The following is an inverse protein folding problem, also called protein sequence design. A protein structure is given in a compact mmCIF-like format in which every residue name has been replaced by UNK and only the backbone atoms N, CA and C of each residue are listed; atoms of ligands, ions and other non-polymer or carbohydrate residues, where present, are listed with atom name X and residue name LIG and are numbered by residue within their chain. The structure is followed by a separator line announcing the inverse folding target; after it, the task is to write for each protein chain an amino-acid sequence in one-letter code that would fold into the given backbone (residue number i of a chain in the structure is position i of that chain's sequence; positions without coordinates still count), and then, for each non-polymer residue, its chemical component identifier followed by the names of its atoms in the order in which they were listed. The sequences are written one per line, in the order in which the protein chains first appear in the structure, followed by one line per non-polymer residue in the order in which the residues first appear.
data_IF_547181795999
#
_entry.id   IF_547181795999
#
_cell.length_a   1.000
_cell.length_b   1.000
_cell.length_c   1.000
_cell.angle_alpha   90.00
_cell.angle_beta   90.00
_cell.angle_gamma   90.00
#
_symmetry.space_group_name_H-M   'P 1'
#
loop_
_entity.id
_entity.type
_entity.pdbx_description
1 polymer ?
#
# COMPACT_ATOMS: atom_id res chain seq x y z
N UNK A 1 -17.76 -40.87 -9.30
CA UNK A 1 -19.06 -41.65 -9.59
C UNK A 1 -19.67 -41.84 -8.06
N UNK A 2 -20.90 -40.63 -8.03
CA UNK A 2 -21.69 -40.52 -6.98
C UNK A 2 -23.26 -40.38 -7.67
N UNK A 3 -23.83 -41.21 -8.19
CA UNK A 3 -25.00 -40.71 -9.27
C UNK A 3 -25.69 -40.35 -8.65
N UNK A 4 -26.47 -38.99 -8.87
CA UNK A 4 -26.99 -38.17 -7.72
C UNK A 4 -28.64 -38.58 -9.01
N UNK A 5 -29.21 -39.42 -9.53
CA UNK A 5 -30.63 -39.74 -10.04
C UNK A 5 -31.70 -38.93 -9.22
N UNK A 6 -31.93 -37.48 -9.05
CA UNK A 6 -32.78 -36.85 -9.29
C UNK A 6 -33.84 -36.60 -10.18
N UNK A 7 -35.36 -37.68 -9.84
CA UNK A 7 -36.25 -37.73 -10.93
C UNK A 7 -36.21 -36.20 -11.67
N UNK A 8 -36.36 -36.43 -12.57
CA UNK A 8 -36.81 -35.13 -13.76
C UNK A 8 -38.50 -34.98 -13.49
N UNK A 9 -38.70 -34.46 -12.47
CA UNK A 9 -40.07 -33.44 -12.41
C UNK A 9 -39.96 -32.54 -13.70
N UNK A 10 -40.98 -32.87 -14.43
CA UNK A 10 -41.17 -32.15 -15.69
C UNK A 10 -42.27 -31.29 -15.31
N UNK A 11 -41.29 -30.02 -15.01
CA UNK A 11 -41.61 -28.76 -14.68
C UNK A 11 -42.56 -27.85 -15.29
N UNK A 12 -43.97 -27.98 -14.91
CA UNK A 12 -45.32 -27.22 -16.13
C UNK A 12 -45.09 -25.78 -15.56
N UNK A 13 -44.51 -25.11 -17.17
CA UNK A 13 -44.39 -23.74 -16.78
C UNK A 13 -45.53 -23.38 -17.81
N UNK A 14 -46.38 -22.56 -16.29
CA UNK A 14 -47.85 -21.97 -17.13
C UNK A 14 -47.91 -20.90 -17.60
N UNK A 15 -48.58 -20.48 -18.72
CA UNK A 15 -48.53 -19.45 -19.99
C UNK A 15 -48.81 -17.98 -19.15
N UNK A 16 -48.75 -18.02 -18.06
CA UNK A 16 -48.86 -16.74 -17.42
C UNK A 16 -47.32 -16.69 -16.29
N UNK A 17 -46.57 -16.99 -16.39
CA UNK A 17 -45.64 -16.98 -15.69
C UNK A 17 -44.53 -15.86 -16.61
N UNK A 18 -44.35 -14.78 -15.39
CA UNK A 18 -43.34 -13.88 -16.01
C UNK A 18 -41.94 -14.35 -16.17
N UNK A 19 -41.51 -13.91 -17.75
CA UNK A 19 -40.21 -14.25 -17.58
C UNK A 19 -39.30 -13.18 -16.86
N UNK A 20 -38.00 -13.73 -16.46
CA UNK A 20 -36.94 -12.71 -15.61
C UNK A 20 -36.16 -11.90 -16.74
N UNK A 21 -35.76 -10.72 -16.36
CA UNK A 21 -34.51 -10.14 -16.90
C UNK A 21 -33.32 -10.60 -16.91
N UNK A 22 -32.80 -11.10 -18.27
CA UNK A 22 -31.69 -11.50 -18.26
C UNK A 22 -30.65 -10.82 -18.76
N UNK A 23 -30.53 -9.64 -18.68
CA UNK A 23 -29.96 -8.53 -19.57
C UNK A 23 -28.77 -7.65 -18.82
N UNK A 24 -29.37 -7.92 -17.16
CA UNK A 24 -28.40 -7.34 -16.16
C UNK A 24 -26.89 -8.03 -16.21
N UNK A 25 -27.25 -9.43 -16.54
CA UNK A 25 -25.84 -10.66 -16.64
C UNK A 25 -25.73 -11.35 -17.96
N UNK A 26 -26.51 -11.15 -18.95
CA UNK A 26 -26.17 -11.47 -20.03
C UNK A 26 -26.52 -10.69 -21.49
N UNK A 27 -24.94 -10.80 -22.02
CA UNK A 27 -25.61 -10.10 -23.68
C UNK A 27 -25.90 -11.19 -24.90
N UNK A 28 -26.89 -10.72 -25.70
CA UNK A 28 -27.29 -10.79 -27.02
C UNK A 28 -26.35 -10.64 -27.99
N UNK A 29 -25.81 -11.74 -28.79
CA UNK A 29 -24.50 -11.19 -29.94
C UNK A 29 -25.15 -11.74 -31.46
N UNK A 30 -25.56 -11.61 -32.15
CA UNK A 30 -25.96 -12.40 -33.75
C UNK A 30 -23.96 -13.05 -34.54
N UNK A 31 -23.98 -14.20 -34.76
CA UNK A 31 -22.89 -14.61 -35.82
C UNK A 31 -23.31 -14.20 -36.99
N UNK A 32 -22.42 -14.09 -37.14
CA UNK A 32 -22.32 -13.08 -38.63
C UNK A 32 -22.78 -14.48 -39.71
N UNK A 33 -21.70 -15.17 -39.98
CA UNK A 33 -21.58 -16.53 -40.85
C UNK A 33 -22.84 -17.51 -40.23
N UNK A 34 -23.99 -17.90 -39.52
CA UNK A 34 -24.78 -18.48 -39.43
C UNK A 34 -26.25 -17.67 -38.51
N UNK A 35 -27.44 -18.40 -38.96
CA UNK A 35 -28.28 -18.10 -38.27
C UNK A 35 -28.99 -18.47 -36.66
N UNK A 36 -27.87 -17.91 -35.96
CA UNK A 36 -28.12 -18.90 -34.62
C UNK A 36 -27.60 -17.09 -33.84
N UNK A 37 -28.11 -17.33 -32.41
CA UNK A 37 -27.42 -16.06 -31.50
C UNK A 37 -26.20 -16.54 -30.37
N UNK A 38 -25.95 -15.84 -30.39
CA UNK A 38 -25.10 -16.29 -29.05
C UNK A 38 -25.20 -15.15 -27.47
N UNK A 39 -25.56 -16.06 -26.58
CA UNK A 39 -25.73 -15.66 -25.29
C UNK A 39 -24.13 -15.46 -24.68
N UNK A 40 -24.05 -14.21 -24.37
CA UNK A 40 -22.49 -14.36 -23.80
C UNK A 40 -22.56 -13.79 -22.37
N UNK A 41 -22.00 -14.16 -21.13
CA UNK A 41 -21.66 -13.56 -19.99
C UNK A 41 -20.88 -12.40 -19.73
N UNK A 42 -21.38 -11.57 -19.01
CA UNK A 42 -21.09 -10.16 -18.92
C UNK A 42 -19.87 -10.00 -17.71
N UNK A 43 -20.06 -11.67 -17.23
CA UNK A 43 -18.98 -11.56 -15.86
C UNK A 43 -17.93 -12.52 -15.75
N UNK A 44 -17.97 -13.30 -16.36
CA UNK A 44 -17.76 -14.97 -16.71
C UNK A 44 -17.52 -14.62 -18.31
N UNK A 45 -16.37 -15.77 -18.44
CA UNK A 45 -16.22 -16.56 -20.60
C UNK A 45 -17.49 -17.51 -20.75
N UNK A 46 -18.21 -17.55 -20.35
CA UNK A 46 -18.92 -18.53 -20.68
C UNK A 46 -20.37 -18.08 -21.75
N UNK A 47 -20.46 -18.77 -22.86
CA UNK A 47 -21.19 -18.97 -24.32
C UNK A 47 -21.95 -19.33 -25.07
N UNK A 48 -23.14 -19.72 -24.92
CA UNK A 48 -24.16 -20.65 -24.77
C UNK A 48 -24.76 -19.86 -26.43
N UNK A 49 -24.91 -21.33 -27.46
CA UNK A 49 -25.31 -20.66 -28.72
C UNK A 49 -26.85 -21.05 -28.79
N UNK A 50 -27.93 -20.49 -29.31
CA UNK A 50 -29.27 -20.35 -29.60
C UNK A 50 -30.37 -20.22 -30.84
N UNK A 51 -31.12 -20.98 -31.17
CA UNK A 51 -31.47 -20.59 -32.62
C UNK A 51 -31.95 -19.19 -33.01
N UNK A 52 -32.27 -18.74 -33.67
CA UNK A 52 -33.01 -17.48 -34.05
C UNK A 52 -34.02 -17.25 -33.49
N UNK A 53 -35.23 -18.02 -33.28
CA UNK A 53 -36.37 -18.03 -32.92
C UNK A 53 -35.59 -18.05 -31.42
N UNK A 54 -35.07 -18.82 -30.81
CA UNK A 54 -34.83 -18.87 -29.33
C UNK A 54 -34.07 -17.44 -28.80
N UNK A 55 -33.52 -17.45 -29.83
CA UNK A 55 -32.38 -15.36 -29.42
C UNK A 55 -33.69 -14.55 -29.69
N UNK A 56 -34.68 -14.60 -30.38
CA UNK A 56 -35.52 -13.30 -30.88
C UNK A 56 -36.35 -13.77 -29.15
N UNK A 57 -36.71 -14.91 -29.00
CA UNK A 57 -37.52 -14.68 -27.36
C UNK A 57 -36.60 -14.05 -26.68
N UNK A 58 -35.81 -14.42 -26.45
CA UNK A 58 -34.82 -14.25 -24.95
C UNK A 58 -34.34 -12.24 -25.03
N UNK A 59 -34.85 -11.86 -26.25
CA UNK A 59 -34.55 -10.01 -26.45
C UNK A 59 -35.51 -9.73 -25.70
N UNK A 60 -36.83 -10.32 -25.65
CA UNK A 60 -37.58 -9.89 -24.59
C UNK A 60 -38.09 -10.58 -23.32
N UNK A 61 -36.76 -11.34 -22.94
CA UNK A 61 -36.82 -11.67 -21.04
C UNK A 61 -36.34 -10.42 -20.72
N UNK A 62 -37.19 -9.61 -20.07
CA UNK A 62 -37.11 -8.59 -19.77
C UNK A 62 -37.54 -7.85 -18.09
N UNK A 63 -38.59 -9.04 -17.95
CA UNK A 63 -39.07 -8.98 -16.79
C UNK A 63 -40.48 -7.88 -16.75
N UNK A 64 -40.87 -7.93 -18.06
CA UNK A 64 -42.83 -7.47 -18.40
C UNK A 64 -43.44 -8.15 -18.98
N UNK A 65 -43.09 -8.86 -19.33
CA UNK A 65 -44.26 -10.08 -20.69
C UNK A 65 -43.88 -11.43 -20.38
N UNK A 66 -44.75 -12.01 -20.41
CA UNK A 66 -45.36 -13.43 -19.42
C UNK A 66 -44.66 -14.37 -20.79
N UNK A 67 -44.76 -15.90 -20.28
CA UNK A 67 -44.47 -17.01 -21.32
C UNK A 67 -45.74 -16.92 -22.75
N UNK A 68 -46.83 -16.54 -22.59
CA UNK A 68 -47.29 -16.38 -23.54
C UNK A 68 -47.85 -15.39 -24.74
N UNK A 69 -47.47 -14.32 -24.05
CA UNK A 69 -46.99 -12.58 -24.60
C UNK A 69 -45.36 -12.80 -25.59
N UNK A 70 -44.89 -13.49 -25.10
CA UNK A 70 -43.11 -13.89 -25.54
C UNK A 70 -43.98 -15.00 -26.86
N UNK A 71 -44.37 -15.94 -26.45
CA UNK A 71 -45.08 -16.58 -27.44
C UNK A 71 -45.82 -16.40 -28.74
N UNK A 72 -46.65 -15.48 -28.85
CA UNK A 72 -47.13 -15.36 -29.70
C UNK A 72 -46.47 -13.74 -30.20
N UNK A 73 -45.72 -13.22 -29.70
CA UNK A 73 -44.39 -12.08 -30.46
C UNK A 73 -43.76 -13.43 -31.34
N UNK A 74 -43.11 -14.66 -30.96
CA UNK A 74 -42.26 -15.53 -31.50
C UNK A 74 -43.05 -16.07 -32.90
N UNK A 75 -44.60 -16.18 -32.43
CA UNK A 75 -45.17 -16.76 -33.47
C UNK A 75 -45.50 -15.37 -35.05
N UNK A 76 -45.58 -14.33 -34.76
CA UNK A 76 -46.22 -13.08 -35.36
C UNK A 76 -44.70 -13.25 -36.46
N UNK A 77 -43.83 -13.43 -35.70
CA UNK A 77 -42.35 -12.35 -36.39
C UNK A 77 -41.73 -14.10 -37.24
N UNK A 78 -42.33 -15.35 -36.93
CA UNK A 78 -41.54 -16.59 -37.27
C UNK A 78 -42.99 -17.88 -37.58
N UNK A 79 -42.98 -17.68 -39.18
CA UNK A 79 -44.64 -18.68 -39.99
C UNK A 79 -45.09 -19.72 -38.86
N UNK A 80 -43.45 -20.33 -38.70
CA UNK A 80 -42.90 -21.79 -38.34
C UNK A 80 -42.39 -21.65 -37.02
N UNK A 81 -43.60 -22.00 -36.20
CA UNK A 81 -42.73 -22.43 -34.43
C UNK A 81 -43.41 -22.71 -33.57
N UNK A 82 -42.93 -23.43 -32.81
CA UNK A 82 -43.44 -24.62 -32.19
C UNK A 82 -44.41 -23.97 -30.86
N UNK A 83 -46.01 -24.52 -31.03
CA UNK A 83 -46.32 -23.91 -29.91
C UNK A 83 -45.77 -23.89 -28.49
N UNK A 84 -44.67 -24.81 -28.46
CA UNK A 84 -44.23 -24.54 -26.79
C UNK A 84 -42.83 -23.97 -27.09
N UNK A 85 -42.13 -23.23 -27.89
CA UNK A 85 -40.95 -22.76 -27.93
C UNK A 85 -40.67 -22.04 -26.43
N UNK A 86 -41.12 -21.30 -25.81
CA UNK A 86 -40.89 -20.33 -25.07
C UNK A 86 -40.51 -21.21 -23.65
N UNK A 87 -41.32 -21.99 -23.42
CA UNK A 87 -41.24 -23.06 -22.20
C UNK A 87 -40.18 -23.88 -22.23
N UNK A 88 -39.85 -24.32 -23.74
CA UNK A 88 -38.65 -25.44 -23.79
C UNK A 88 -37.57 -24.48 -23.82
N UNK A 89 -37.36 -23.42 -24.43
CA UNK A 89 -36.92 -22.38 -24.12
C UNK A 89 -36.37 -22.03 -22.03
N UNK A 90 -37.09 -22.12 -21.46
CA UNK A 90 -36.69 -21.78 -20.26
C UNK A 90 -36.31 -22.98 -19.91
N UNK A 91 -36.80 -24.80 -19.86
CA UNK A 91 -36.50 -25.54 -19.32
C UNK A 91 -34.97 -25.63 -19.80
N UNK A 92 -34.35 -25.43 -20.95
CA UNK A 92 -33.30 -24.80 -21.61
C UNK A 92 -32.42 -24.25 -21.02
N UNK A 93 -32.58 -23.30 -20.31
CA UNK A 93 -31.90 -22.15 -19.49
C UNK A 93 -31.70 -22.53 -18.33
N UNK A 94 -32.86 -23.57 -17.53
CA UNK A 94 -32.23 -23.77 -16.42
C UNK A 94 -31.75 -25.00 -16.68
N UNK A 95 -31.70 -25.84 -17.24
CA UNK A 95 -30.69 -27.10 -17.44
C UNK A 95 -29.20 -26.36 -17.68
N UNK A 96 -29.10 -25.11 -18.44
CA UNK A 96 -27.87 -24.81 -18.50
C UNK A 96 -27.58 -23.79 -17.33
N UNK A 97 -28.27 -24.00 -16.15
CA UNK A 97 -27.80 -22.89 -14.95
C UNK A 97 -28.08 -21.29 -14.93
N UNK A 98 -28.45 -20.86 -16.32
CA UNK A 98 -28.74 -19.76 -16.39
C UNK A 98 -29.89 -19.08 -15.66
N UNK A 99 -30.81 -19.71 -15.33
CA UNK A 99 -31.85 -19.90 -14.74
C UNK A 99 -31.99 -20.77 -13.37
N UNK A 100 -32.30 -20.21 -11.98
CA UNK A 100 -32.54 -21.17 -10.86
C UNK A 100 -34.44 -20.98 -10.45
N UNK A 101 -34.63 -22.00 -10.19
CA UNK A 101 -36.12 -21.67 -9.20
C UNK A 101 -35.87 -21.47 -7.67
N UNK A 102 -34.61 -21.50 -7.56
CA UNK A 102 -34.60 -21.31 -5.89
C UNK A 102 -33.98 -20.19 -5.63
N UNK A 103 -35.10 -19.30 -4.78
CA UNK A 103 -34.29 -17.47 -4.36
C UNK A 103 -32.97 -17.46 -4.05
N UNK A 104 -31.79 -16.63 -4.61
CA UNK A 104 -30.55 -17.04 -3.95
C UNK A 104 -30.95 -16.94 -2.16
N UNK A 105 -30.03 -17.99 -1.34
CA UNK A 105 -30.16 -18.35 -0.71
C UNK A 105 -29.24 -17.28 0.41
N UNK A 106 -29.21 -15.93 -0.07
CA UNK A 106 -28.18 -14.90 0.09
C UNK A 106 -28.42 -13.65 -0.29
N UNK A 107 -29.90 -13.18 -0.20
CA UNK A 107 -30.24 -11.73 -0.75
C UNK A 107 -30.83 -11.00 0.61
N UNK A 108 -29.66 -10.57 1.37
CA UNK A 108 -30.24 -9.89 2.44
C UNK A 108 -29.42 -8.53 1.73
N UNK A 109 -30.59 -7.45 0.83
CA UNK A 109 -30.36 -6.71 0.23
C UNK A 109 -29.86 -5.36 1.24
N UNK A 110 -28.87 -5.50 2.05
CA UNK A 110 -28.34 -4.11 2.39
C UNK A 110 -26.37 -4.70 2.41
N UNK A 111 -26.02 -3.66 2.52
CA UNK A 111 -24.43 -3.11 2.96
C UNK A 111 -23.91 -4.48 3.76
N UNK A 112 -22.92 -5.26 3.60
CA UNK A 112 -22.49 -5.32 4.10
C UNK A 112 -20.99 -5.64 4.58
N UNK A 113 -20.46 -5.48 5.83
CA UNK A 113 -18.95 -5.47 5.54
C UNK A 113 -18.02 -6.94 5.35
N UNK A 114 -17.11 -6.46 4.89
CA UNK A 114 -16.23 -7.42 4.25
C UNK A 114 -15.63 -8.01 5.47
N UNK A 115 -15.66 -9.32 5.05
CA UNK A 115 -14.81 -10.49 5.70
C UNK A 115 -13.73 -10.36 6.53
N UNK A 116 -12.77 -9.93 5.93
CA UNK A 116 -11.33 -9.92 6.24
C UNK A 116 -11.21 -8.21 6.98
N UNK A 117 -12.34 -7.00 7.37
CA UNK A 117 -12.39 -6.11 8.01
C UNK A 117 -12.16 -6.85 9.69
N UNK A 118 -11.41 -6.01 10.02
CA UNK A 118 -11.02 -5.71 11.38
C UNK A 118 -10.97 -4.65 12.37
N UNK A 119 -11.23 -4.90 13.79
CA UNK A 119 -11.51 -4.15 14.55
C UNK A 119 -10.58 -3.58 15.49
N UNK A 120 -10.03 -2.64 15.81
CA UNK A 120 -8.67 -2.56 16.68
C UNK A 120 -8.83 -1.12 17.47
N UNK A 121 -8.91 -1.55 18.88
CA UNK A 121 -9.39 -1.02 19.55
C UNK A 121 -7.96 0.09 19.70
N UNK A 122 -8.46 1.07 20.15
CA UNK A 122 -6.87 2.96 20.33
C UNK A 122 -6.90 2.94 22.03
N UNK A 123 -6.06 3.58 21.90
CA UNK A 123 -5.58 3.36 23.19
C UNK A 123 -6.58 5.03 23.74
N UNK A 124 -6.61 5.72 22.97
CA UNK A 124 -7.08 7.26 23.31
C UNK A 124 -8.90 7.29 23.04
N UNK A 125 -9.75 5.52 23.29
CA UNK A 125 -10.73 5.97 23.33
C UNK A 125 -11.51 5.75 22.19
N UNK A 126 -10.76 5.27 21.18
CA UNK A 126 -11.69 5.10 19.73
C UNK A 126 -11.57 3.97 19.28
N UNK A 127 -12.03 3.72 18.20
CA UNK A 127 -11.99 2.01 16.97
C UNK A 127 -11.59 2.52 15.68
N UNK A 128 -10.67 1.45 15.28
CA UNK A 128 -9.85 1.54 13.90
C UNK A 128 -10.74 0.82 13.31
N UNK A 129 -11.25 0.80 12.09
CA UNK A 129 -11.51 -0.27 11.46
C UNK A 129 -10.79 -0.73 10.61
N UNK A 130 -10.02 -1.53 10.31
CA UNK A 130 -8.79 -2.27 9.52
C UNK A 130 -9.49 -2.98 8.45
N UNK A 131 -8.78 -2.55 6.86
CA UNK A 131 -9.02 -3.53 6.41
C UNK A 131 -7.69 -3.66 5.10
N UNK A 132 -7.29 -5.31 6.09
CA UNK A 132 -5.84 -5.57 5.78
C UNK A 132 -5.26 -5.83 4.05
N UNK A 133 -6.31 -6.39 3.16
CA UNK A 133 -6.44 -6.20 1.54
C UNK A 133 -6.37 -4.94 0.95
N UNK A 134 -7.44 -4.59 1.36
CA UNK A 134 -7.23 -2.89 0.61
C UNK A 134 -6.15 -1.77 1.10
N UNK A 135 -5.28 -2.20 2.13
CA UNK A 135 -4.87 -1.46 3.00
C UNK A 135 -5.54 -0.13 3.58
N UNK A 136 -6.41 0.11 3.59
CA UNK A 136 -7.47 0.86 4.14
C UNK A 136 -8.00 1.37 5.95
N UNK A 137 -7.84 2.03 6.68
CA UNK A 137 -8.23 2.24 7.63
C UNK A 137 -8.86 3.43 7.68
N UNK A 138 -10.07 3.14 8.71
CA UNK A 138 -11.07 4.13 9.00
C UNK A 138 -10.86 4.42 10.58
N UNK A 139 -11.07 5.99 10.65
CA UNK A 139 -11.61 5.70 12.75
C UNK A 139 -12.73 6.23 12.68
N UNK A 140 -13.37 5.20 14.00
CA UNK A 140 -14.68 5.17 14.12
C UNK A 140 -14.71 5.53 15.78
N UNK A 141 -15.96 6.39 16.09
CA UNK A 141 -16.23 6.79 17.68
C UNK A 141 -16.97 5.71 17.99
N UNK A 142 -17.00 5.11 19.22
CA UNK A 142 -17.32 4.14 20.15
C UNK A 142 -18.76 3.95 19.76
N UNK A 143 -20.01 5.16 19.19
CA UNK A 143 -20.88 5.22 19.24
C UNK A 143 -21.12 4.89 17.60
N UNK A 144 -20.40 5.15 16.68
CA UNK A 144 -20.54 5.01 15.52
C UNK A 144 -20.25 3.27 14.97
N UNK A 145 -18.87 2.64 15.95
CA UNK A 145 -19.11 0.92 16.04
C UNK A 145 -20.28 0.54 16.28
N UNK A 146 -20.90 0.78 17.88
CA UNK A 146 -22.15 0.32 18.03
C UNK A 146 -22.99 0.31 17.20
N UNK A 147 -23.28 1.43 15.89
CA UNK A 147 -23.94 1.90 14.87
C UNK A 147 -23.73 0.34 13.59
N UNK A 148 -22.50 0.44 13.44
CA UNK A 148 -21.96 -0.26 12.63
C UNK A 148 -22.33 -1.58 12.78
N UNK A 149 -21.91 -2.22 14.22
CA UNK A 149 -22.33 -3.29 14.49
C UNK A 149 -23.70 -3.67 14.54
N UNK A 150 -24.24 -3.19 14.74
CA UNK A 150 -26.06 -3.51 15.37
C UNK A 150 -26.55 -3.09 13.66
N UNK A 151 -25.97 -2.58 12.85
CA UNK A 151 -26.31 -2.30 11.58
C UNK A 151 -26.03 -3.65 10.78
N UNK A 152 -24.53 -3.76 10.18
CA UNK A 152 -23.90 -4.25 9.46
C UNK A 152 -23.37 -5.59 9.94
N UNK A 153 -22.66 -6.13 10.92
CA UNK A 153 -22.60 -7.34 11.53
C UNK A 153 -23.23 -8.45 12.03
N UNK A 154 -24.57 -8.28 12.13
CA UNK A 154 -25.54 -8.48 12.45
C UNK A 154 -25.27 -9.33 14.61
N UNK A 155 -24.70 -9.01 14.72
CA UNK A 155 -23.98 -9.14 16.38
C UNK A 155 -25.05 -8.69 17.57
N UNK A 156 -25.52 -7.75 17.51
CA UNK A 156 -26.35 -6.69 18.14
C UNK A 156 -27.73 -6.89 17.82
N UNK A 157 -28.66 -7.34 18.89
CA UNK A 157 -30.21 -7.04 19.03
C UNK A 157 -30.97 -5.53 19.16
N UNK A 158 -29.75 -4.96 19.60
CA UNK A 158 -30.07 -3.77 20.05
C UNK A 158 -29.98 -2.59 19.20
N UNK A 159 -31.13 -1.54 18.20
CA UNK A 159 -31.11 -0.88 17.49
C UNK A 159 -30.68 0.67 17.94
N UNK A 160 -29.32 1.14 17.67
CA UNK A 160 -29.06 2.19 17.99
C UNK A 160 -29.87 3.66 17.71
N UNK A 161 -30.02 4.75 18.29
CA UNK A 161 -30.78 5.69 17.93
C UNK A 161 -29.80 6.18 17.31
N UNK A 162 -29.51 6.78 15.83
CA UNK A 162 -28.12 7.45 15.29
C UNK A 162 -29.16 8.32 14.37
N UNK A 163 -29.03 9.65 14.09
CA UNK A 163 -29.21 9.84 12.70
C UNK A 163 -29.10 9.59 11.38
N UNK A 164 -30.00 9.42 10.38
CA UNK A 164 -29.82 9.38 9.60
C UNK A 164 -28.93 9.83 8.34
N UNK A 165 -28.96 11.01 8.67
CA UNK A 165 -28.24 11.66 7.50
C UNK A 165 -26.41 11.36 8.48
N UNK A 166 -26.15 10.81 9.15
CA UNK A 166 -25.06 10.72 9.96
C UNK A 166 -24.59 9.60 9.39
N UNK A 167 -25.63 8.20 9.49
CA UNK A 167 -25.62 6.88 9.36
C UNK A 167 -25.02 6.99 7.51
N UNK A 168 -25.94 7.87 6.82
CA UNK A 168 -25.40 7.67 5.73
C UNK A 168 -24.22 8.78 4.99
N UNK A 169 -23.84 9.15 5.62
CA UNK A 169 -22.26 9.63 5.77
C UNK A 169 -21.08 8.64 6.06
N UNK A 170 -21.44 8.16 7.17
CA UNK A 170 -20.35 6.87 7.52
C UNK A 170 -20.71 5.65 6.22
N UNK A 171 -22.11 5.21 5.58
CA UNK A 171 -21.82 4.29 4.83
C UNK A 171 -21.02 4.71 3.47
N UNK A 172 -21.17 6.61 3.28
CA UNK A 172 -20.10 6.76 2.32
C UNK A 172 -18.78 7.01 2.53
N UNK A 173 -18.40 6.66 4.23
CA UNK A 173 -17.48 6.27 4.37
C UNK A 173 -16.61 4.95 4.18
N UNK A 174 -17.32 4.51 4.51
CA UNK A 174 -17.33 2.59 4.71
C UNK A 174 -17.11 2.24 3.12
N UNK A 175 -17.13 2.82 2.31
CA UNK A 175 -17.39 2.20 0.71
C UNK A 175 -16.62 3.01 0.24
N UNK A 176 -16.06 4.27 0.35
CA UNK A 176 -15.20 5.00 0.34
C UNK A 176 -13.68 4.38 0.56
N UNK A 177 -13.47 4.05 1.56
CA UNK A 177 -13.03 3.26 2.33
C UNK A 177 -12.31 1.66 1.84
N UNK A 178 -13.22 0.79 0.70
CA UNK A 178 -13.63 -0.36 0.95
C UNK A 178 -13.71 -1.38 1.72
N UNK A 179 -14.51 -1.27 3.17
CA UNK A 179 -14.63 -1.91 3.97
C UNK A 179 -16.47 -2.78 3.43
N UNK A 180 -16.96 -2.18 2.44
CA UNK A 180 -18.44 -3.17 2.38
C UNK A 180 -17.74 -4.03 1.21
N UNK A 181 -18.64 -5.11 1.48
CA UNK A 181 -18.64 -6.02 0.07
C UNK A 181 -18.97 -5.42 -1.37
N UNK A 182 -18.47 -5.78 -1.67
CA UNK A 182 -18.69 -4.81 -3.33
C UNK A 182 -17.82 -3.51 -3.71
N UNK A 183 -17.08 -2.82 -2.72
CA UNK A 183 -16.65 -1.85 -2.66
C UNK A 183 -15.31 -2.42 -2.45
N UNK A 184 -14.42 -0.81 -3.69
CA UNK A 184 -13.00 -1.01 -3.31
C UNK A 184 -12.27 0.56 -3.06
N UNK A 185 -11.66 1.00 -2.13
CA UNK A 185 -11.13 2.01 -2.12
C UNK A 185 -10.68 2.91 -3.74
N UNK A 186 -11.06 3.86 -3.19
CA UNK A 186 -11.19 5.03 -4.17
C UNK A 186 -9.17 5.43 -4.36
N UNK A 187 -9.16 4.96 -5.48
CA UNK A 187 -7.54 5.67 -5.93
C UNK A 187 -7.14 6.65 -6.32
N UNK A 188 -6.47 7.59 -5.72
CA UNK A 188 -5.81 8.54 -5.10
C UNK A 188 -5.74 8.79 -7.22
N UNK A 189 -6.33 10.28 -7.78
CA UNK A 189 -6.18 10.47 -8.55
C UNK A 189 -4.93 10.92 -8.98
N UNK A 190 -3.88 10.42 -10.26
CA UNK A 190 -2.42 10.17 -10.46
C UNK A 190 -2.47 11.93 -10.56
N UNK A 191 -1.66 12.63 -10.22
CA UNK A 191 -0.96 13.59 -10.57
C UNK A 191 -0.61 13.98 -11.82
N UNK A 192 -0.14 14.98 -12.34
CA UNK A 192 0.89 15.29 -13.61
C UNK A 192 2.18 14.89 -13.09
N UNK A 193 2.51 14.11 -14.29
CA UNK A 193 3.69 13.98 -14.21
C UNK A 193 4.82 14.60 -13.50
N UNK A 194 5.62 14.62 -12.61
CA UNK A 194 6.49 15.86 -12.31
C UNK A 194 8.16 15.15 -12.76
N UNK A 195 8.90 15.35 -12.84
CA UNK A 195 10.06 15.05 -13.44
C UNK A 195 10.92 14.42 -11.95
N UNK A 196 10.51 15.02 -10.56
CA UNK A 196 11.20 14.72 -9.54
C UNK A 196 10.59 12.95 -8.90
N UNK A 197 9.45 12.36 -9.64
CA UNK A 197 9.21 10.90 -9.40
C UNK A 197 9.91 9.99 -10.29
N UNK A 198 11.10 10.64 -11.08
CA UNK A 198 12.13 9.55 -11.82
C UNK A 198 13.07 9.67 -10.74
N UNK A 199 13.71 10.48 -9.71
CA UNK A 199 14.36 10.38 -9.18
C UNK A 199 13.80 9.84 -7.48
N UNK A 200 12.26 10.02 -7.34
CA UNK A 200 12.34 9.00 -5.90
C UNK A 200 11.04 8.17 -6.79
N UNK A 201 11.11 6.71 -6.94
CA UNK A 201 10.11 5.69 -7.15
C UNK A 201 10.83 4.64 -6.36
N UNK A 202 8.95 3.97 -6.58
CA UNK A 202 9.07 2.69 -5.27
C UNK A 202 9.43 1.67 -5.84
N UNK A 203 9.73 0.04 -5.94
CA UNK A 203 9.32 -0.56 -6.91
C UNK A 203 8.84 -2.02 -5.45
N UNK A 204 7.55 -2.19 -5.48
CA UNK A 204 7.28 -3.41 -4.24
C UNK A 204 7.95 -4.70 -4.94
N UNK A 205 8.62 -5.66 -3.78
CA UNK A 205 9.12 -6.95 -4.48
C UNK A 205 8.56 -7.99 -3.88
N UNK A 206 8.04 -8.00 -2.93
CA UNK A 206 7.61 -8.70 -1.96
C UNK A 206 6.48 -8.23 -0.87
N UNK A 207 5.19 -9.35 -0.44
CA UNK A 207 4.70 -9.05 0.80
C UNK A 207 4.65 -10.31 1.42
N UNK A 208 6.02 -9.31 2.89
CA UNK A 208 6.52 -10.51 3.78
C UNK A 208 5.65 -10.75 5.16
N UNK A 209 4.71 -10.27 5.33
CA UNK A 209 3.05 -10.04 6.34
C UNK A 209 3.52 -11.79 6.83
N UNK A 210 3.29 -12.87 6.07
CA UNK A 210 3.29 -14.31 6.29
C UNK A 210 4.16 -14.68 6.74
N UNK A 211 5.57 -14.14 6.50
CA UNK A 211 6.76 -15.06 6.60
C UNK A 211 7.43 -14.24 7.77
N UNK A 212 6.92 -12.84 8.32
CA UNK A 212 7.24 -12.19 9.32
C UNK A 212 6.62 -12.62 10.85
N UNK A 213 5.37 -13.21 10.38
CA UNK A 213 4.46 -13.42 11.31
C UNK A 213 5.16 -15.23 12.21
N UNK A 214 5.52 -16.09 11.09
CA UNK A 214 6.35 -17.19 11.37
C UNK A 214 7.35 -16.92 12.13
N UNK A 215 8.10 -15.73 12.49
CA UNK A 215 9.15 -15.95 12.73
C UNK A 215 9.52 -14.88 14.09
N UNK A 216 8.34 -14.24 14.30
CA UNK A 216 8.34 -13.25 15.25
C UNK A 216 7.89 -13.77 16.63
N UNK A 217 7.76 -15.05 16.68
CA UNK A 217 7.79 -15.80 17.82
C UNK A 217 8.64 -16.26 18.56
N UNK A 218 9.31 -16.43 17.49
CA UNK A 218 11.06 -16.38 17.91
C UNK A 218 12.33 -15.45 18.26
N UNK A 219 11.55 -14.30 17.93
CA UNK A 219 12.18 -13.43 18.02
C UNK A 219 12.12 -12.19 19.00
N UNK A 220 10.69 -12.64 20.18
CA UNK A 220 9.80 -11.93 20.90
C UNK A 220 10.55 -11.79 22.30
N UNK A 221 11.57 -12.46 22.46
CA UNK A 221 13.07 -12.49 23.43
C UNK A 221 13.65 -10.52 23.58
N UNK A 222 13.67 -10.64 21.87
CA UNK A 222 14.12 -8.98 21.76
C UNK A 222 13.46 -7.85 22.38
N UNK A 223 12.21 -7.93 22.57
CA UNK A 223 11.66 -7.30 23.42
C UNK A 223 11.28 -7.06 24.55
N UNK A 224 12.04 -8.02 25.23
CA UNK A 224 12.03 -8.41 26.99
C UNK A 224 12.76 -7.17 27.65
N UNK A 225 12.79 -6.95 28.84
CA UNK A 225 13.34 -5.77 29.68
C UNK A 225 14.68 -6.48 30.43
N UNK A 226 15.17 -7.55 29.99
CA UNK A 226 16.31 -7.98 30.32
C UNK A 226 17.38 -8.01 29.07
N UNK A 227 16.79 -8.36 27.96
CA UNK A 227 17.44 -7.93 26.91
C UNK A 227 17.55 -6.54 26.48
N UNK A 228 17.08 -5.41 26.86
CA UNK A 228 16.93 -4.34 26.62
C UNK A 228 17.76 -3.40 27.45
N UNK A 229 17.78 -3.93 28.79
CA UNK A 229 19.29 -3.31 29.51
C UNK A 229 20.40 -3.72 29.40
N UNK A 230 20.44 -5.21 28.68
CA UNK A 230 21.65 -5.61 28.35
C UNK A 230 22.45 -4.98 27.21
N UNK A 231 21.19 -4.71 26.34
CA UNK A 231 21.74 -3.68 24.40
C UNK A 231 21.88 -2.31 25.48
N UNK A 232 20.93 -1.72 26.05
CA UNK A 232 21.66 -0.49 26.99
C UNK A 232 22.94 -0.14 26.83
N UNK A 233 23.49 -1.41 28.21
CA UNK A 233 24.75 -1.47 28.52
C UNK A 233 26.22 -1.60 27.87
N UNK A 234 25.61 -3.02 26.55
CA UNK A 234 26.55 -3.18 25.10
C UNK A 234 26.91 -1.70 24.46
N UNK A 235 25.54 -0.64 24.23
CA UNK A 235 25.85 0.37 23.63
C UNK A 235 26.55 1.19 24.59
N UNK A 236 25.97 1.51 25.39
CA UNK A 236 27.11 2.28 26.61
C UNK A 236 28.58 2.33 26.46
N UNK A 237 28.98 0.46 26.69
CA UNK A 237 30.30 0.66 26.89
C UNK A 237 30.85 0.44 25.38
N UNK A 238 30.15 0.52 24.42
CA UNK A 238 30.72 0.64 22.58
C UNK A 238 30.94 1.98 22.65
N UNK A 239 29.83 2.98 22.99
CA UNK A 239 29.73 4.65 23.38
C UNK A 239 31.24 5.28 23.67
N UNK A 240 31.35 4.36 24.84
CA UNK A 240 32.56 4.89 26.05
C UNK A 240 33.81 3.93 24.83
N UNK A 241 34.26 2.69 24.25
CA UNK A 241 35.40 2.94 23.28
C UNK A 241 35.13 3.58 22.38
N UNK A 242 34.67 3.97 21.63
CA UNK A 242 34.68 4.89 20.62
C UNK A 242 35.02 5.93 20.87
N UNK A 243 34.14 6.62 21.47
CA UNK A 243 34.84 7.66 22.15
C UNK A 243 36.71 8.25 22.88
N UNK A 244 36.71 6.78 23.48
CA UNK A 244 38.28 6.58 24.14
C UNK A 244 39.03 6.75 22.28
N UNK A 245 38.88 5.92 21.44
CA UNK A 245 39.56 5.59 20.45
C UNK A 245 38.77 6.41 19.05
N UNK A 246 38.27 7.87 19.24
CA UNK A 246 37.72 8.53 18.01
C UNK A 246 39.13 9.23 17.13
N UNK A 247 40.17 9.59 17.81
CA UNK A 247 41.60 10.01 17.07
C UNK A 247 41.91 8.11 16.24
N UNK A 248 42.24 7.14 16.76
CA UNK A 248 42.18 6.50 15.69
C UNK A 248 41.36 5.76 14.65
N UNK A 249 39.93 6.26 15.42
CA UNK A 249 39.34 5.82 14.11
C UNK A 249 39.24 6.75 13.14
N UNK A 250 39.39 8.07 12.92
CA UNK A 250 39.54 9.35 12.42
C UNK A 250 40.86 8.56 11.42
N UNK A 251 42.25 8.72 12.24
CA UNK A 251 43.25 8.22 11.61
C UNK A 251 43.27 7.14 10.60
N UNK A 252 42.72 5.94 11.12
CA UNK A 252 42.45 4.76 10.11
C UNK A 252 41.74 5.18 8.57
N UNK A 253 40.22 5.87 9.01
CA UNK A 253 39.59 6.32 8.05
C UNK A 253 40.51 7.28 6.80
N UNK A 254 41.41 8.22 7.29
CA UNK A 254 42.18 8.95 6.39
C UNK A 254 42.61 8.10 5.51
N UNK A 255 43.70 6.64 6.34
CA UNK A 255 44.67 6.33 5.71
C UNK A 255 44.03 5.21 4.60
N UNK A 256 42.67 4.90 4.82
CA UNK A 256 41.43 4.00 4.37
C UNK A 256 41.22 4.55 2.86
N UNK A 257 41.05 5.99 3.10
CA UNK A 257 40.29 6.52 1.92
C UNK A 257 41.83 7.26 1.13
N UNK A 258 42.71 7.71 1.73
CA UNK A 258 44.26 7.91 0.88
C UNK A 258 44.28 6.62 0.01
N UNK A 259 44.14 5.71 0.59
CA UNK A 259 45.04 4.25 -0.25
C UNK A 259 44.02 3.60 -1.33
N UNK A 260 42.46 3.46 -0.57
CA UNK A 260 41.49 2.89 -1.31
C UNK A 260 40.77 4.03 -2.43
N UNK A 261 40.57 4.82 -1.98
CA UNK A 261 40.21 5.67 -2.88
C UNK A 261 38.69 5.14 -3.02
N UNK A 262 38.37 5.73 -4.50
CA UNK A 262 37.30 5.57 -4.84
C UNK A 262 36.52 3.60 -5.12
N UNK A 263 37.79 3.00 -4.95
CA UNK A 263 37.48 1.46 -4.90
C UNK A 263 36.65 1.79 -4.31
N UNK A 264 36.41 1.94 -2.88
CA UNK A 264 35.89 1.79 -1.65
C UNK A 264 34.33 1.76 -1.45
N UNK A 265 34.20 2.81 -2.83
CA UNK A 265 32.69 3.58 -3.10
C UNK A 265 31.76 1.98 -3.20
N UNK A 266 31.69 1.14 -3.94
CA UNK A 266 30.97 0.06 -4.34
C UNK A 266 31.05 -0.74 -3.17
N UNK A 267 32.13 -1.17 -2.23
CA UNK A 267 31.61 -1.91 -0.86
C UNK A 267 31.13 -1.29 0.12
N UNK A 268 31.14 -0.03 0.13
CA UNK A 268 30.63 1.14 1.15
C UNK A 268 29.10 0.98 0.61
N UNK A 269 28.88 0.87 -0.46
CA UNK A 269 26.88 1.20 -0.76
C UNK A 269 26.57 -0.14 -0.59
N UNK A 270 27.17 -1.00 -0.32
CA UNK A 270 26.83 -2.48 -0.47
C UNK A 270 26.25 -2.80 0.85
N UNK A 271 27.20 -2.21 1.90
CA UNK A 271 27.05 -2.58 3.26
C UNK A 271 26.10 -1.49 3.84
N UNK A 272 25.87 0.06 3.21
CA UNK A 272 25.10 0.98 3.44
C UNK A 272 23.81 -0.01 3.18
N UNK A 273 23.39 -0.35 1.74
CA UNK A 273 22.35 -1.44 1.62
C UNK A 273 21.94 -2.40 2.56
N UNK A 274 22.94 -2.96 2.98
CA UNK A 274 22.70 -4.29 3.78
C UNK A 274 22.22 -3.65 4.99
N UNK A 275 23.05 -2.88 5.64
CA UNK A 275 22.60 -1.78 7.10
C UNK A 275 21.15 -1.54 7.02
N UNK A 276 20.45 -0.75 5.39
CA UNK A 276 19.71 -0.12 5.43
C UNK A 276 18.51 -1.06 5.45
N UNK A 277 18.51 -2.25 4.91
CA UNK A 277 17.68 -3.69 4.83
C UNK A 277 17.64 -3.94 6.26
N UNK A 278 18.18 -4.36 7.21
CA UNK A 278 18.54 -4.74 8.55
C UNK A 278 17.53 -3.81 9.51
N UNK A 279 17.86 -2.50 8.84
CA UNK A 279 16.92 -1.39 9.63
C UNK A 279 15.43 -1.33 9.18
N UNK A 280 15.45 -1.97 8.13
CA UNK A 280 14.05 -1.91 7.51
C UNK A 280 13.17 -3.14 8.16
N UNK A 281 14.08 -4.11 8.21
CA UNK A 281 13.59 -5.49 9.08
C UNK A 281 13.12 -5.56 10.57
N UNK A 282 14.03 -4.67 11.34
CA UNK A 282 13.89 -3.64 12.27
C UNK A 282 12.35 -3.36 12.59
N UNK A 283 12.22 -2.10 11.59
CA UNK A 283 10.90 -1.53 11.45
C UNK A 283 9.47 -3.25 11.81
N UNK A 284 9.85 -4.07 10.60
CA UNK A 284 9.21 -4.74 10.37
C UNK A 284 8.60 -5.49 11.30
N UNK A 285 9.96 -6.34 11.80
CA UNK A 285 9.50 -7.02 13.26
C UNK A 285 9.08 -6.47 14.20
N UNK A 286 8.92 -5.17 14.05
CA UNK A 286 8.75 -4.47 15.89
C UNK A 286 7.16 -4.11 15.81
N UNK A 287 6.52 -3.69 14.24
CA UNK A 287 5.21 -3.64 14.06
C UNK A 287 4.42 -5.23 14.01
N UNK A 288 4.96 -6.21 13.72
CA UNK A 288 4.47 -7.62 13.58
C UNK A 288 4.59 -7.97 15.22
N UNK A 289 5.66 -7.54 16.30
CA UNK A 289 5.37 -7.62 17.72
C UNK A 289 4.40 -7.29 18.57
N UNK A 290 3.40 -5.94 17.85
CA UNK A 290 2.27 -5.71 18.27
C UNK A 290 1.20 -5.71 17.67
N UNK A 291 1.30 -6.96 16.99
CA UNK A 291 0.24 -7.48 16.12
C UNK A 291 -0.14 -6.47 14.79
N UNK A 292 0.84 -5.35 14.29
CA UNK A 292 0.68 -4.84 12.76
C UNK A 292 0.70 -5.64 11.62
N UNK A 293 -0.15 -5.13 11.03
CA UNK A 293 0.51 -5.77 9.24
C UNK A 293 1.32 -4.81 8.67
N UNK A 294 2.45 -6.19 8.09
CA UNK A 294 3.61 -5.07 6.92
C UNK A 294 2.97 -5.41 5.31
N UNK A 295 2.31 -4.83 4.65
CA UNK A 295 1.59 -5.53 3.56
C UNK A 295 2.92 -5.56 2.38
N UNK A 296 4.01 -4.55 2.48
CA UNK A 296 4.94 -4.49 1.02
C UNK A 296 6.39 -4.38 2.02
N UNK A 297 7.64 -5.05 1.20
CA UNK A 297 8.60 -4.38 1.42
C UNK A 297 8.90 -4.46 -0.03
N UNK A 298 10.13 -3.32 -0.52
CA UNK A 298 10.89 -3.28 -1.92
C UNK A 298 12.07 -2.08 -1.55
N UNK A 299 12.34 -1.82 -2.67
CA UNK A 299 13.73 -1.35 -2.99
C UNK A 299 13.38 0.47 -3.42
N UNK A 300 13.26 1.35 -2.45
CA UNK A 300 13.35 2.70 -3.02
C UNK A 300 14.17 3.45 -3.86
N UNK A 301 13.60 3.91 -4.63
CA UNK A 301 15.34 4.76 -5.16
C UNK A 301 15.01 6.02 -4.75
N UNK A 302 16.32 6.05 -4.75
CA UNK A 302 16.78 7.64 -3.91
C UNK A 302 17.64 8.42 -5.05
N UNK A 303 17.32 9.21 -6.57
CA UNK A 303 18.53 10.11 -6.82
C UNK A 303 19.57 8.61 -8.07
N UNK A 304 18.64 7.52 -8.07
CA UNK A 304 18.99 6.04 -8.51
C UNK A 304 20.01 5.39 -7.77
N UNK A 305 20.10 5.47 -6.34
CA UNK A 305 20.53 4.45 -5.03
C UNK A 305 19.48 4.02 -4.41
N UNK A 306 19.52 2.37 -4.89
CA UNK A 306 18.45 1.59 -4.11
C UNK A 306 18.78 2.04 -2.39
N UNK A 307 17.48 2.01 -2.16
CA UNK A 307 17.27 1.92 -0.64
C UNK A 307 16.36 0.73 -0.48
N UNK A 308 16.52 0.29 0.28
CA UNK A 308 15.66 -1.08 0.81
C UNK A 308 14.23 0.07 1.63
N UNK A 309 12.99 -0.27 1.58
CA UNK A 309 12.02 0.62 2.31
C UNK A 309 10.78 -0.61 2.78
N UNK A 310 9.95 -0.58 3.91
CA UNK A 310 9.27 -1.12 4.39
C UNK A 310 7.69 -0.82 4.61
N UNK A 311 6.40 -0.85 4.18
CA UNK A 311 5.38 -0.24 4.35
C UNK A 311 5.24 -0.38 6.13
N UNK A 312 5.45 0.24 6.79
CA UNK A 312 4.98 0.34 8.46
C UNK A 312 3.18 1.59 8.40
N UNK A 313 2.61 1.85 7.42
CA UNK A 313 1.25 2.40 7.95
C UNK A 313 0.44 1.53 8.59
N UNK A 314 0.87 0.87 9.05
CA UNK A 314 0.02 0.35 10.00
C UNK A 314 -0.07 0.70 11.56
N UNK A 315 1.24 0.88 11.36
CA UNK A 315 1.68 1.67 12.79
C UNK A 315 1.18 2.85 13.20
N UNK A 316 0.30 3.21 12.85
CA UNK A 316 -0.61 4.38 13.04
C UNK A 316 -1.77 3.94 13.69
N UNK A 317 -2.37 2.33 13.68
CA UNK A 317 -3.60 2.12 14.62
C UNK A 317 -2.82 1.49 15.92
N UNK A 318 -1.41 1.68 16.14
CA UNK A 318 -0.88 1.52 18.05
C UNK A 318 -0.40 3.02 18.55
N UNK A 319 -0.98 2.51 20.17
CA UNK A 319 -0.53 3.28 21.21
C UNK A 319 0.52 4.10 20.73
N UNK A 320 0.62 5.82 21.06
CA UNK A 320 1.95 6.55 20.98
C UNK A 320 3.37 5.79 21.20
N UNK A 321 3.47 5.46 22.07
CA UNK A 321 4.46 4.86 22.99
C UNK A 321 5.11 3.70 21.92
N UNK A 322 3.83 2.51 21.63
CA UNK A 322 4.41 1.45 20.34
C UNK A 322 5.12 1.71 19.12
N UNK A 323 4.14 3.33 18.73
CA UNK A 323 4.50 3.46 17.77
C UNK A 323 6.13 4.35 17.62
N UNK A 324 6.27 4.86 18.61
CA UNK A 324 7.74 5.45 18.71
C UNK A 324 8.59 4.17 18.95
N UNK A 325 8.46 3.04 19.27
CA UNK A 325 9.22 2.18 19.40
C UNK A 325 9.49 1.52 17.82
N UNK A 326 8.23 1.66 17.25
CA UNK A 326 8.55 0.46 15.93
C UNK A 326 9.38 1.61 15.12
N UNK A 327 9.19 3.22 14.99
CA UNK A 327 9.98 4.21 14.31
C UNK A 327 10.91 4.33 14.74
N UNK A 328 11.31 4.00 16.05
CA UNK A 328 12.58 4.27 16.54
C UNK A 328 13.38 3.32 16.69
N UNK A 329 13.07 1.97 16.41
CA UNK A 329 13.83 0.47 16.42
C UNK A 329 14.88 0.52 14.69
N UNK A 330 14.40 1.10 14.01
CA UNK A 330 15.52 1.35 12.72
C UNK A 330 16.82 2.02 13.15
N UNK A 331 16.65 3.23 13.50
CA UNK A 331 17.77 3.90 13.93
C UNK A 331 18.55 3.01 15.16
N UNK A 332 17.59 2.53 16.27
CA UNK A 332 18.45 1.40 16.87
C UNK A 332 19.35 0.56 16.63
N UNK A 333 18.72 -0.44 15.72
CA UNK A 333 19.23 -1.53 14.33
C UNK A 333 20.22 -1.43 14.41
N UNK A 334 20.52 0.10 13.33
CA UNK A 334 21.71 0.92 13.06
C UNK A 334 23.01 1.04 14.18
N UNK A 335 22.74 1.68 14.77
CA UNK A 335 23.78 1.92 15.94
C UNK A 335 23.95 0.64 16.88
N UNK A 336 23.10 -0.56 16.68
CA UNK A 336 23.32 -1.84 17.25
C UNK A 336 24.43 -2.31 16.52
N UNK A 337 24.49 -2.03 14.82
CA UNK A 337 25.62 -2.69 13.80
C UNK A 337 26.62 -1.96 14.22
N UNK A 338 26.57 -0.40 14.12
CA UNK A 338 27.91 0.48 14.39
C UNK A 338 28.37 -0.16 15.84
N UNK A 339 28.03 -0.07 16.62
CA UNK A 339 28.78 -0.88 18.06
C UNK A 339 29.20 -2.43 17.87
N UNK A 340 28.70 -3.27 16.91
CA UNK A 340 28.93 -4.30 16.87
C UNK A 340 30.08 -4.70 15.85
N UNK A 341 30.26 -3.60 15.24
CA UNK A 341 31.31 -3.30 14.09
C UNK A 341 32.50 -2.81 14.86
N UNK A 342 32.50 -1.56 15.64
CA UNK A 342 33.79 -1.53 16.56
C UNK A 342 33.94 -2.45 17.39
N UNK A 343 33.61 -3.32 17.92
CA UNK A 343 34.28 -4.53 18.56
C UNK A 343 34.64 -5.46 17.55
N UNK A 344 34.88 -5.71 16.44
CA UNK A 344 34.77 -6.71 15.63
C UNK A 344 35.87 -5.85 14.79
N UNK A 345 35.77 -4.81 14.59
CA UNK A 345 37.10 -3.86 14.27
C UNK A 345 38.52 -4.27 15.87
N UNK A 346 37.88 -3.64 16.78
CA UNK A 346 39.36 -3.99 17.78
C UNK A 346 39.20 -5.46 17.77
N UNK A 347 38.80 -6.48 17.53
CA UNK A 347 38.76 -7.94 17.84
C UNK A 347 39.97 -8.63 16.34
N UNK A 348 39.81 -7.33 15.33
CA UNK A 348 40.33 -8.25 14.06
C UNK A 348 41.36 -7.82 14.05
N UNK A 349 42.25 -8.64 13.73
CA UNK A 349 43.95 -8.45 13.49
C UNK A 349 43.73 -7.18 12.26
N UNK A 350 44.62 -6.44 12.35
CA UNK A 350 45.12 -5.29 12.04
C UNK A 350 45.80 -5.15 10.40
N UNK A 351 45.44 -4.87 9.53
CA UNK A 351 45.34 -4.97 7.66
C UNK A 351 44.64 -6.27 7.76
N UNK A 352 43.85 -6.86 7.73
CA UNK A 352 42.76 -8.07 7.91
C UNK A 352 41.99 -7.71 6.81
N UNK A 353 41.15 -7.99 6.18
CA UNK A 353 39.89 -7.71 5.40
C UNK A 353 39.09 -7.59 6.52
N UNK A 354 39.27 -8.45 7.17
CA UNK A 354 37.61 -8.45 8.48
C UNK A 354 37.87 -7.13 9.47
N UNK A 355 39.17 -6.99 9.39
CA UNK A 355 39.34 -5.60 10.40
C UNK A 355 38.70 -4.31 9.08
N UNK A 356 39.25 -3.79 7.87
CA UNK A 356 38.65 -3.07 6.87
C UNK A 356 37.06 -3.36 6.53
N UNK A 357 36.41 -4.21 6.38
CA UNK A 357 35.14 -4.33 6.35
C UNK A 357 34.24 -3.80 7.42
N UNK A 358 34.68 -4.07 8.78
CA UNK A 358 34.00 -3.76 9.96
C UNK A 358 34.39 -2.72 10.45
N UNK A 359 35.57 -2.10 10.12
CA UNK A 359 35.49 -0.45 9.42
C UNK A 359 34.35 0.28 9.00
N UNK A 360 34.69 -0.46 7.53
CA UNK A 360 33.67 0.27 6.35
C UNK A 360 31.98 -0.23 7.32
N UNK A 361 31.87 -0.96 7.36
CA UNK A 361 30.12 -1.28 8.36
C UNK A 361 29.96 -0.66 9.69
N UNK A 362 30.96 -0.26 9.92
CA UNK A 362 30.96 0.50 10.98
C UNK A 362 30.17 2.47 10.83
N UNK A 363 30.97 2.59 9.64
CA UNK A 363 31.17 3.46 8.60
C UNK A 363 29.74 4.00 8.41
N UNK A 364 29.43 3.06 7.37
CA UNK A 364 27.92 2.82 6.76
C UNK A 364 26.66 2.69 7.75
N UNK A 365 26.96 2.48 8.76
CA UNK A 365 26.10 2.25 9.77
C UNK A 365 26.08 3.83 10.28
N UNK A 366 26.64 4.21 11.09
CA UNK A 366 27.19 5.85 11.27
C UNK A 366 26.83 6.66 10.86
N UNK A 367 26.90 6.69 9.38
CA UNK A 367 26.29 7.80 7.85
C UNK A 367 24.33 7.57 7.70
N UNK A 368 24.07 6.12 8.16
CA UNK A 368 22.68 5.94 7.47
C UNK A 368 22.04 6.24 8.79
N UNK A 369 22.58 6.11 10.04
CA UNK A 369 22.44 6.77 11.43
C UNK A 369 22.45 8.31 10.81
N UNK A 370 22.72 9.44 10.86
CA UNK A 370 23.21 10.49 10.54
C UNK A 370 22.01 11.08 9.27
N UNK A 371 22.09 9.95 8.47
CA UNK A 371 20.55 10.73 7.64
C UNK A 371 19.61 10.32 8.36
N UNK A 372 18.55 8.80 8.55
CA UNK A 372 17.98 8.77 9.31
C UNK A 372 16.99 9.40 10.46
N UNK A 373 18.26 9.42 11.26
CA UNK A 373 17.44 10.66 12.45
C UNK A 373 18.04 12.05 12.48
N UNK A 374 18.06 12.37 11.16
CA UNK A 374 17.49 14.09 11.11
C UNK A 374 16.05 13.86 11.06
N UNK A 375 15.41 14.75 12.28
CA UNK A 375 13.94 14.91 11.87
C UNK A 375 13.59 16.19 10.81
N UNK A 376 14.24 16.79 10.35
CA UNK A 376 14.23 17.87 9.35
C UNK A 376 13.98 17.13 7.68
N UNK A 377 14.24 16.15 7.37
CA UNK A 377 14.34 15.41 6.18
C UNK A 377 12.92 14.32 6.70
N UNK A 378 12.08 14.13 5.78
CA UNK A 378 11.39 13.01 5.83
C UNK A 378 11.40 11.92 6.03
N UNK A 379 13.05 11.55 7.09
CA UNK A 379 13.32 10.02 7.21
C UNK A 379 12.84 9.33 8.64
N UNK A 380 13.00 8.68 9.51
CA UNK A 380 12.70 8.12 10.64
C UNK A 380 12.64 9.16 11.67
N UNK A 381 13.95 9.77 12.03
CA UNK A 381 13.84 11.44 12.94
C UNK A 381 13.14 12.11 12.50
N UNK A 382 11.77 12.56 11.27
CA UNK A 382 10.99 13.02 11.28
C UNK A 382 9.27 12.29 11.69
N UNK A 383 9.58 10.95 11.23
CA UNK A 383 8.61 10.17 11.77
C UNK A 383 8.58 10.16 13.34
N UNK A 384 9.48 10.13 14.23
CA UNK A 384 10.37 9.55 15.63
C UNK A 384 9.25 11.66 15.92
N UNK A 385 9.81 12.41 15.74
CA UNK A 385 9.41 14.01 15.76
C UNK A 385 8.11 13.47 15.99
N UNK A 386 7.18 12.90 15.09
CA UNK A 386 5.71 13.36 14.71
C UNK A 386 5.14 12.08 15.68
N UNK A 387 5.78 11.32 16.02
CA UNK A 387 5.00 10.49 17.15
C UNK A 387 5.41 11.12 18.60
N UNK A 388 6.77 11.53 18.67
CA UNK A 388 6.98 12.09 20.35
C UNK A 388 5.53 13.26 20.27
N UNK A 389 5.56 14.16 19.31
CA UNK A 389 4.98 15.41 19.36
C UNK A 389 3.60 15.13 19.29
N UNK A 390 2.76 14.11 18.80
CA UNK A 390 1.94 13.87 18.33
C UNK A 390 0.99 14.59 17.37
N UNK A 391 1.70 15.71 16.44
CA UNK A 391 1.72 16.21 15.41
C UNK A 391 1.73 15.35 14.23
N UNK A 392 0.59 14.83 13.89
CA UNK A 392 0.56 14.19 12.32
C UNK A 392 0.84 15.36 11.34
N UNK A 393 1.85 15.26 10.30
CA UNK A 393 1.69 16.11 9.32
C UNK A 393 2.65 17.38 9.60
N UNK A 394 3.46 17.16 10.48
CA UNK A 394 3.97 18.24 11.28
C UNK A 394 5.01 19.31 10.50
N UNK A 395 5.50 18.75 9.16
CA UNK A 395 5.98 20.15 8.33
C UNK A 395 4.95 20.61 7.04
N UNK A 396 3.87 19.93 6.97
CA UNK A 396 2.56 20.21 6.43
C UNK A 396 1.88 21.81 6.98
N UNK A 397 2.23 21.47 8.00
CA UNK A 397 1.00 22.22 9.17
C UNK A 397 2.28 22.86 9.34
N UNK A 398 3.33 22.97 9.77
CA UNK A 398 4.33 24.34 10.11
C UNK A 398 4.67 24.83 9.33
N UNK A 399 4.39 24.65 7.86
CA UNK A 399 4.62 25.60 6.67
C UNK A 399 3.26 26.44 6.37
N UNK A 400 2.03 25.85 6.56
CA UNK A 400 0.67 25.86 7.13
C UNK A 400 1.02 26.79 7.76
N UNK A 401 1.04 26.77 8.72
CA UNK A 401 1.08 27.85 10.10
C UNK A 401 1.80 29.21 9.49
N UNK A 402 2.97 29.52 8.89
CA UNK A 402 3.68 30.21 8.59
C UNK A 402 2.90 31.23 7.18
N UNK A 403 2.70 30.28 6.34
CA UNK A 403 1.73 30.50 5.09
C UNK A 403 0.34 31.40 5.88
N UNK A 404 -0.31 30.84 6.91
CA UNK A 404 -1.07 31.84 7.64
C UNK A 404 -1.01 33.23 8.16
N UNK A 405 0.07 33.13 8.93
CA UNK A 405 0.92 34.47 9.42
C UNK A 405 0.94 35.18 8.26
N UNK A 406 1.83 35.06 7.51
CA UNK A 406 2.44 36.18 5.95
C UNK A 406 0.93 36.19 5.41
N UNK A 407 -0.15 35.92 5.47
CA UNK A 407 -1.62 36.49 4.61
C UNK A 407 -2.53 36.60 5.46
N UNK A 408 -1.97 37.02 6.81
CA UNK A 408 -2.83 38.07 7.71
C UNK A 408 -4.18 37.15 8.08
N UNK A 409 -3.74 35.14 8.16
CA UNK A 409 -5.40 34.55 8.32
C UNK A 409 -5.04 34.05 9.42
N UNK A 410 -6.26 33.85 9.98
CA UNK A 410 -6.45 33.09 11.22
C UNK A 410 -6.25 31.67 11.68
N UNK A 411 -5.33 31.75 12.66
CA UNK A 411 -4.61 30.52 13.43
C UNK A 411 -5.34 29.25 13.58
N UNK A 412 -5.68 28.62 12.50
CA UNK A 412 -6.41 27.43 13.50
C UNK A 412 -6.22 26.61 14.36
N UNK A 413 -4.51 26.48 14.23
CA UNK A 413 -3.48 25.65 15.08
C UNK A 413 -3.89 25.67 16.41
N UNK A 414 -4.19 24.52 17.33
CA UNK A 414 -3.85 24.52 18.79
C UNK A 414 -2.87 25.09 19.44
N UNK A 415 -3.40 26.08 20.71
CA UNK A 415 -2.35 26.98 21.29
C UNK A 415 -0.93 26.09 21.74
N UNK A 416 -0.85 24.78 22.17
CA UNK A 416 0.36 24.33 22.63
C UNK A 416 0.88 23.45 21.47
N UNK A 417 0.66 23.26 20.11
CA UNK A 417 0.90 22.93 19.10
C UNK A 417 1.67 23.80 18.53
N UNK A 418 1.27 25.24 18.41
CA UNK A 418 1.90 26.48 17.52
C UNK A 418 3.53 26.72 18.09
N UNK A 419 3.76 26.43 19.23
CA UNK A 419 5.63 26.66 19.29
C UNK A 419 6.18 25.60 18.52
N UNK A 420 5.73 24.21 18.53
CA UNK A 420 7.03 23.22 18.06
C UNK A 420 6.35 23.23 16.26
N UNK A 421 4.98 24.36 15.76
CA UNK A 421 5.36 24.03 14.53
C UNK A 421 5.89 25.51 13.93
N UNK A 422 5.99 26.47 15.22
CA UNK A 422 6.84 27.65 14.43
C UNK A 422 8.12 27.37 14.72
N UNK A 423 9.04 26.64 15.87
CA UNK A 423 10.59 26.29 16.05
C UNK A 423 10.61 25.20 14.21
N UNK A 424 10.16 24.35 14.00
CA UNK A 424 10.63 23.45 13.09
C UNK A 424 10.61 24.12 11.95
N UNK A 425 9.80 24.98 11.53
CA UNK A 425 9.58 25.33 9.88
C UNK A 425 10.70 26.11 9.37
N UNK A 426 11.29 27.08 10.58
CA UNK A 426 12.70 27.97 9.96
C UNK A 426 14.19 26.68 9.93
N UNK A 427 13.81 25.82 11.05
CA UNK A 427 14.64 24.89 11.34
C UNK A 427 15.01 24.59 9.78
N UNK A 428 13.62 23.79 9.55
CA UNK A 428 13.70 22.41 8.27
C UNK A 428 14.24 23.76 7.22
N UNK A 429 13.87 24.64 6.69
CA UNK A 429 13.77 25.68 5.35
C UNK A 429 15.29 26.01 5.71
N UNK A 430 16.11 26.24 6.79
CA UNK A 430 17.42 26.48 7.25
C UNK A 430 18.13 25.04 6.47
N UNK A 431 17.75 23.81 6.75
CA UNK A 431 18.53 22.39 6.69
C UNK A 431 18.40 22.26 5.09
N UNK A 432 16.93 22.52 4.25
CA UNK A 432 17.07 22.58 2.71
C UNK A 432 17.81 23.25 2.38
N UNK A 433 18.20 24.45 2.67
CA UNK A 433 18.90 25.63 2.31
C UNK A 433 20.51 24.61 2.33
N UNK A 434 20.84 24.75 3.02
CA UNK A 434 22.43 24.02 3.59
C UNK A 434 22.22 23.27 2.66
N UNK A 435 21.74 21.68 2.42
CA UNK A 435 21.66 20.56 1.52
C UNK A 435 21.34 20.58 0.25
N UNK A 436 20.42 20.97 -0.11
CA UNK A 436 20.37 21.97 -1.65
C UNK A 436 21.40 22.67 -1.90
N UNK A 437 21.85 23.53 -1.38
CA UNK A 437 22.61 24.77 -1.37
C UNK A 437 24.17 24.05 -1.98
N UNK A 438 24.51 23.03 -0.80
CA UNK A 438 25.98 22.43 -0.64
C UNK A 438 25.96 21.38 -2.07
N UNK A 439 24.97 20.52 -1.97
CA UNK A 439 24.55 19.74 -3.36
C UNK A 439 24.53 20.48 -4.69
N UNK A 440 23.70 21.89 -4.88
CA UNK A 440 23.74 22.61 -5.94
C UNK A 440 25.16 22.82 -6.26
N UNK A 441 25.96 23.26 -5.00
CA UNK A 441 27.23 23.73 -5.31
C UNK A 441 28.42 23.04 -5.67
N UNK A 442 27.99 21.59 -5.19
CA UNK A 442 29.05 20.67 -5.27
C UNK A 442 28.80 20.03 -7.08
N UNK A 443 27.57 19.89 -7.14
CA UNK A 443 27.25 19.80 -8.85
C UNK A 443 27.30 20.89 -9.93
N UNK A 444 27.05 22.20 -9.61
CA UNK A 444 27.75 23.33 -10.36
C UNK A 444 29.37 23.28 -10.29
N UNK A 445 30.29 22.82 -9.23
CA UNK A 445 31.48 22.47 -9.02
C UNK A 445 31.91 21.31 -10.55
N UNK A 446 31.42 20.53 -10.06
CA UNK A 446 31.70 19.04 -10.95
C UNK A 446 31.25 19.30 -12.47
N UNK A 447 30.15 19.74 -12.94
CA UNK A 447 29.57 20.39 -14.23
C UNK A 447 31.03 21.03 -15.06
N UNK A 448 30.95 22.51 -13.69
CA UNK A 448 32.22 23.29 -14.19
C UNK A 448 33.20 22.60 -14.67
N UNK A 449 34.37 21.59 -13.67
CA UNK A 449 34.90 21.01 -14.01
C UNK A 449 35.32 19.73 -15.03
N UNK A 450 33.94 19.04 -15.63
CA UNK A 450 33.80 18.30 -16.20
C UNK A 450 32.83 19.14 -17.61
N UNK A 451 33.19 20.57 -17.96
CA UNK A 451 32.35 20.74 -18.85
C UNK A 451 32.66 20.72 -20.06
N UNK A 452 33.83 20.47 -20.53
CA UNK A 452 34.74 19.64 -21.85
C UNK A 452 34.25 18.56 -21.97
N UNK A 453 34.25 17.84 -21.13
CA UNK A 453 33.77 16.39 -21.33
C UNK A 453 32.19 15.96 -21.52
N UNK A 454 31.55 16.65 -21.13
CA UNK A 454 29.31 17.28 -21.02
C UNK A 454 29.48 17.33 -22.31
N UNK A 455 30.24 18.57 -23.00
CA UNK A 455 30.40 19.62 -24.33
C UNK A 455 30.56 18.26 -25.28
N UNK A 456 31.78 17.35 -25.06
CA UNK A 456 31.66 16.50 -26.08
C UNK A 456 30.78 15.28 -26.12
N UNK A 457 30.43 15.07 -24.88
CA UNK A 457 29.44 13.62 -24.82
C UNK A 457 27.77 14.34 -25.58
N UNK A 458 27.68 15.70 -25.00
CA UNK A 458 26.61 16.34 -26.04
C UNK A 458 26.76 16.56 -27.45
N UNK A 459 27.58 16.70 -28.07
CA UNK A 459 27.98 16.84 -29.33
C UNK A 459 27.96 15.62 -30.05
N UNK A 460 28.84 14.60 -29.41
CA UNK A 460 28.31 13.32 -29.93
C UNK A 460 27.27 12.59 -30.13
N UNK A 461 26.23 12.92 -29.00
CA UNK A 461 25.34 12.41 -29.04
C UNK A 461 24.34 13.33 -29.96
N UNK A 462 24.56 14.56 -30.26
CA UNK A 462 23.71 15.27 -31.54
C UNK A 462 24.50 14.67 -32.89
N UNK A 463 25.55 14.94 -32.89
CA UNK A 463 26.19 13.93 -34.28
C UNK A 463 25.49 12.66 -34.25
N UNK A 464 25.56 11.53 -33.70
CA UNK A 464 24.59 10.18 -33.40
C UNK A 464 22.83 10.61 -34.24
N UNK A 465 22.72 11.71 -33.34
CA UNK A 465 21.31 11.82 -33.75
C UNK A 465 21.12 12.39 -35.19
N UNK A 466 21.65 13.25 -35.89
CA UNK A 466 21.86 13.90 -36.97
C UNK A 466 22.02 12.81 -37.94
N UNK A 467 22.97 12.43 -37.66
CA UNK A 467 23.66 11.63 -38.72
C UNK A 467 22.97 9.70 -39.07
N UNK A 468 22.25 9.76 -37.76
CA UNK A 468 21.31 7.93 -37.80
C UNK A 468 19.83 8.18 -37.33
N UNK A 469 19.28 9.59 -37.13
CA UNK A 469 17.95 9.23 -37.37
C UNK A 469 17.58 9.69 -38.84
N UNK A 470 16.85 9.26 -39.72
CA UNK A 470 17.05 9.24 -41.00
C UNK A 470 15.82 9.84 -41.06
N UNK A 471 15.44 11.31 -41.65
CA UNK A 471 14.37 12.16 -42.14
C UNK A 471 13.18 11.51 -42.53
N UNK A 472 12.21 11.41 -41.33
CA UNK A 472 11.17 10.44 -42.16
C UNK A 472 10.28 11.34 -42.94
N UNK A 473 11.02 11.14 -44.91
CA UNK A 473 10.12 11.46 -45.68
C UNK A 473 8.30 11.15 -45.36
#
# INVERSE_FOLDING_TARGET
MVTNHQPKRSIEISNDWLCPDIRTYWQLAKIKESNRVLLRSRISNDRFQFSSAEGYALQHFTGKYNVRDIQNRCQQQFTVTDSELVAQLIRKLLQLGILSLTPPTSLHSGPQLKLEVEWVEHPDGYWILRNPIDRTYLQVSPNDKIAIEAKLDRQTTSEPEIDPLQWRQLLQLLAATGMLEGTKPQKPKRGKFNPMQLLFFKVPLLNPDRWLTRHIDRLRWLWTQEFGWSLTAFLFASLVVGLSQYREILAFGTQLWTNGGASLMFPFALLSLAVVSVHELGHAFTLKHYDGIVPEMGLLFMCLFPAAYTNTTDSYCLSRWRRIQVVGVGVLTQISIAAASLWLWNLSVAGSWLHTASYLLMMASLFTVALNLNPLAKFDGYHLAVAVTGLNNLRGRSFGFYKSLIQGQPIRENPHDRTVLAIYAPFSLLYIWCVFGFLFLRLAHWTLTHASAIALFLLGFWAIYFFLVPEKS
#
